data_IF_465382855835
#
_entry.id   IF_465382855835
#
_cell.length_a   1.000
_cell.length_b   1.000
_cell.length_c   1.000
_cell.angle_alpha   90.00
_cell.angle_beta   90.00
_cell.angle_gamma   90.00
#
_symmetry.space_group_name_H-M   'P 1'
#
loop_
_entity.id
_entity.type
_entity.pdbx_description
1 polymer ?
#
# COMPACT_ATOMS: atom_id res chain seq x y z
N UNK A 1 -12.17 -13.04 -20.48
CA UNK A 1 -10.61 -13.75 -19.59
C UNK A 1 -10.34 -13.20 -18.15
N UNK A 2 -10.69 -13.98 -17.12
CA UNK A 2 -10.27 -13.46 -15.79
C UNK A 2 -9.17 -13.85 -15.73
N UNK A 3 -8.11 -12.82 -15.70
CA UNK A 3 -6.51 -12.46 -15.21
C UNK A 3 -6.38 -13.58 -14.27
N UNK A 4 -6.34 -14.61 -13.80
CA UNK A 4 -6.25 -15.63 -13.11
C UNK A 4 -4.28 -15.76 -12.55
N UNK A 5 -3.82 -14.75 -13.49
CA UNK A 5 -2.35 -15.06 -13.21
C UNK A 5 -2.06 -13.87 -12.45
N UNK A 6 -2.76 -12.97 -12.48
CA UNK A 6 -2.36 -11.57 -11.12
C UNK A 6 -1.38 -10.65 -12.23
N UNK A 7 -0.89 -10.14 -11.00
CA UNK A 7 0.47 -8.91 -11.63
C UNK A 7 1.71 -8.79 -10.52
N UNK A 8 2.96 -8.98 -10.65
CA UNK A 8 4.20 -9.07 -10.09
C UNK A 8 4.56 -7.30 -9.94
N UNK A 9 5.46 -6.73 -9.06
CA UNK A 9 6.06 -5.54 -9.26
C UNK A 9 6.91 -5.91 -10.07
N UNK A 10 7.11 -4.41 -11.14
CA UNK A 10 7.77 -4.27 -12.36
C UNK A 10 9.23 -4.22 -11.45
N UNK A 11 9.21 -3.87 -10.74
CA UNK A 11 10.81 -3.70 -10.06
C UNK A 11 11.35 -4.29 -8.48
N UNK A 12 12.43 -5.09 -8.27
CA UNK A 12 12.14 -5.76 -6.86
C UNK A 12 12.26 -4.92 -6.07
N UNK A 13 11.64 -4.80 -4.74
CA UNK A 13 12.04 -3.98 -3.52
C UNK A 13 13.28 -4.32 -3.16
N UNK A 14 13.88 -2.92 -2.79
CA UNK A 14 15.07 -2.60 -2.13
C UNK A 14 14.90 -2.38 -0.50
N UNK A 15 13.94 -2.81 -0.24
CA UNK A 15 13.56 -3.00 1.89
C UNK A 15 14.27 -1.35 2.53
N UNK A 16 14.95 -0.89 1.79
CA UNK A 16 15.89 0.34 2.63
C UNK A 16 15.25 1.36 2.13
N UNK A 17 14.95 2.12 0.64
CA UNK A 17 14.30 2.95 -0.13
C UNK A 17 13.18 2.79 -0.71
N UNK A 18 12.36 1.81 -0.17
CA UNK A 18 11.16 1.52 -1.31
C UNK A 18 10.17 2.57 -0.33
N UNK A 19 9.57 3.37 -0.93
CA UNK A 19 7.98 3.52 -0.38
C UNK A 19 6.83 3.07 -0.90
N UNK A 20 5.54 4.15 -1.24
CA UNK A 20 4.26 3.96 -1.48
C UNK A 20 3.94 4.46 -2.65
N UNK A 21 3.07 4.10 -3.48
CA UNK A 21 2.42 4.53 -4.24
C UNK A 21 0.58 4.52 -3.51
N UNK A 22 0.28 5.36 -3.73
CA UNK A 22 -1.41 5.48 -3.13
C UNK A 22 -2.33 4.64 -4.59
N UNK A 23 -3.23 4.39 -3.68
CA UNK A 23 -4.94 4.19 -4.88
C UNK A 23 -6.54 4.52 -3.93
N UNK A 24 -6.96 5.13 -4.56
CA UNK A 24 -8.17 5.52 -4.25
C UNK A 24 -9.24 4.80 -4.89
N UNK A 25 -10.27 4.90 -4.36
CA UNK A 25 -10.95 4.44 -4.76
C UNK A 25 -11.54 2.62 -5.47
N UNK A 26 -10.69 2.15 -4.05
CA UNK A 26 -10.76 0.88 -4.33
C UNK A 26 -11.79 0.05 -2.71
N UNK A 27 -12.24 -1.54 -3.40
CA UNK A 27 -12.48 -2.49 -2.06
C UNK A 27 -10.88 -2.46 -1.84
N UNK A 28 -10.79 -2.39 -0.67
CA UNK A 28 -9.32 -3.17 -0.26
C UNK A 28 -9.22 -4.53 -0.13
N UNK A 29 -7.95 -4.89 -0.21
CA UNK A 29 -7.48 -6.35 -0.14
C UNK A 29 -8.24 -7.27 0.87
N UNK A 30 -8.85 -8.56 0.56
CA UNK A 30 -8.83 -9.53 1.34
C UNK A 30 -8.07 -9.29 2.75
N UNK A 31 -8.66 -9.95 3.77
CA UNK A 31 -7.67 -9.55 5.20
C UNK A 31 -6.50 -10.90 5.66
N UNK A 32 -7.03 -12.29 5.23
CA UNK A 32 -6.45 -13.17 5.48
C UNK A 32 -5.40 -13.15 6.32
N UNK A 33 -4.43 -12.31 5.32
CA UNK A 33 -2.69 -12.00 5.45
C UNK A 33 -2.36 -10.62 5.88
N UNK A 34 -3.21 -9.76 7.33
CA UNK A 34 -3.06 -8.94 7.67
C UNK A 34 -3.15 -9.00 8.98
N UNK A 35 -2.60 -7.57 9.44
CA UNK A 35 -2.43 -7.15 10.94
C UNK A 35 -2.96 -5.86 10.87
N UNK A 36 -3.73 -5.50 12.32
CA UNK A 36 -4.28 -4.75 12.46
C UNK A 36 -4.36 -3.49 13.86
N UNK A 37 -4.34 -2.71 13.62
CA UNK A 37 -4.15 -1.60 14.88
C UNK A 37 -5.18 -0.86 15.03
N UNK A 38 -6.25 -0.46 15.89
CA UNK A 38 -7.57 0.61 16.50
C UNK A 38 -6.79 1.89 16.31
N UNK A 39 -5.50 1.91 17.22
CA UNK A 39 -5.25 3.23 17.91
C UNK A 39 -4.14 3.83 17.46
N UNK A 40 -3.28 3.58 15.99
CA UNK A 40 -2.47 3.86 15.30
C UNK A 40 -2.66 4.40 14.01
N UNK A 41 -2.04 5.73 14.28
CA UNK A 41 -2.17 6.80 13.17
C UNK A 41 -1.12 6.22 11.73
N UNK A 42 -1.92 7.05 10.43
CA UNK A 42 -1.90 6.40 9.42
C UNK A 42 0.06 7.04 8.77
N UNK A 43 0.39 8.02 9.73
CA UNK A 43 2.18 8.35 10.13
C UNK A 43 2.86 7.19 10.65
N UNK A 44 2.35 6.53 11.74
CA UNK A 44 2.99 4.96 12.51
C UNK A 44 2.63 4.02 11.66
N UNK A 45 1.27 4.28 11.00
CA UNK A 45 1.27 2.97 9.75
C UNK A 45 2.28 2.93 8.69
N UNK A 46 2.68 3.59 8.28
CA UNK A 46 3.56 4.02 7.06
C UNK A 46 4.64 3.41 7.82
N UNK A 47 5.52 4.48 8.96
CA UNK A 47 6.59 4.02 9.53
C UNK A 47 6.92 2.46 9.55
N UNK A 48 5.58 2.08 10.15
CA UNK A 48 5.81 0.25 10.57
C UNK A 48 5.92 -0.04 9.68
N UNK A 49 5.14 -0.31 8.71
CA UNK A 49 4.81 -0.93 7.30
C UNK A 49 6.50 -0.93 6.26
N UNK A 50 7.03 0.30 6.39
CA UNK A 50 8.46 0.88 5.45
C UNK A 50 9.28 -0.23 6.55
N UNK A 51 9.54 -0.10 7.93
CA UNK A 51 10.66 -1.21 8.82
C UNK A 51 10.03 -2.32 8.87
N UNK A 52 9.13 -3.05 8.06
CA UNK A 52 8.62 -4.50 8.02
C UNK A 52 9.10 -5.11 6.48
N UNK A 53 9.97 -6.02 6.14
CA UNK A 53 10.38 -6.26 5.09
C UNK A 53 9.00 -6.86 4.39
N UNK A 54 8.33 -7.61 5.14
CA UNK A 54 7.22 -8.19 4.44
C UNK A 54 5.76 -7.62 4.20
N UNK A 55 5.80 -6.47 4.75
CA UNK A 55 4.76 -5.66 4.71
C UNK A 55 4.43 -5.18 2.90
N UNK A 56 3.59 -5.35 2.37
CA UNK A 56 3.20 -4.76 0.80
C UNK A 56 2.51 -3.61 0.95
N UNK A 57 1.33 -3.98 1.75
CA UNK A 57 0.42 -2.60 2.03
C UNK A 57 0.02 -1.88 3.07
N UNK A 58 -0.45 -0.81 3.18
CA UNK A 58 -1.13 -0.41 4.59
C UNK A 58 -2.19 0.35 4.07
N UNK A 59 -3.41 0.85 4.98
CA UNK A 59 -4.24 1.64 4.88
C UNK A 59 -4.83 2.29 6.37
N UNK A 60 -5.62 3.41 6.32
CA UNK A 60 -6.31 3.97 8.04
C UNK A 60 -7.60 2.68 7.48
N UNK A 61 -8.13 2.49 8.92
CA UNK A 61 -8.84 1.63 9.06
C UNK A 61 -10.30 2.14 9.11
N UNK A 62 -10.60 3.34 9.19
CA UNK A 62 -11.59 4.22 8.72
C UNK A 62 -11.54 5.32 8.17
N UNK A 63 -12.42 6.33 7.57
CA UNK A 63 -12.59 7.54 6.95
C UNK A 63 -12.17 8.59 7.36
N UNK A 64 -11.89 8.61 9.27
CA UNK A 64 -11.82 9.65 10.13
C UNK A 64 -10.25 9.08 10.22
N UNK A 65 -9.03 8.45 9.27
CA UNK A 65 -7.59 8.60 9.54
C UNK A 65 -7.69 7.86 10.67
N UNK A 66 -7.96 6.93 11.27
CA UNK A 66 -7.97 6.19 12.80
C UNK A 66 -7.82 4.78 12.32
N UNK A 67 -6.49 4.30 12.95
CA UNK A 67 -6.18 2.82 12.57
C UNK A 67 -5.49 2.42 11.81
N UNK A 68 -5.23 1.35 11.87
CA UNK A 68 -3.96 0.88 10.50
C UNK A 68 -3.97 -0.82 10.27
N UNK A 69 -4.34 -0.63 8.75
CA UNK A 69 -4.40 -1.99 8.26
C UNK A 69 -3.01 -2.51 7.96
N UNK A 70 -2.51 -3.72 7.68
CA UNK A 70 -0.92 -3.60 6.60
C UNK A 70 -1.26 -5.26 6.25
N UNK A 71 -1.16 -5.65 4.85
CA UNK A 71 -1.03 -6.28 4.21
C UNK A 71 -0.16 -6.95 4.03
N UNK A 72 0.29 -7.86 4.39
CA UNK A 72 1.89 -9.72 4.58
C UNK A 72 1.19 -9.97 2.81
N UNK A 73 2.49 -10.13 1.95
CA UNK A 73 2.10 -10.75 0.84
C UNK A 73 1.96 -10.18 -0.23
N UNK A 74 0.70 -11.37 -0.90
CA UNK A 74 -0.08 -10.97 -2.05
C UNK A 74 -1.37 -10.22 -2.04
N UNK A 75 -1.64 -9.43 -3.05
CA UNK A 75 -2.66 -8.46 -2.36
C UNK A 75 -3.99 -8.75 -3.28
N UNK A 76 -5.13 -9.64 -2.39
CA UNK A 76 -5.96 -10.04 -3.14
C UNK A 76 -6.87 -9.61 -2.99
N UNK A 77 -8.17 -9.81 -4.38
CA UNK A 77 -9.52 -9.00 -4.67
C UNK A 77 -9.92 -7.75 -4.26
N UNK A 78 -8.83 -7.07 -4.45
CA UNK A 78 -8.82 -5.83 -5.17
C UNK A 78 -9.76 -5.45 -6.03
N UNK A 79 -10.68 -4.08 -5.71
CA UNK A 79 -11.43 -4.26 -6.97
C UNK A 79 -11.82 -2.75 -7.41
N UNK A 80 -12.01 -2.00 -8.16
CA UNK A 80 -12.73 -0.75 -8.46
C UNK A 80 -14.18 -0.38 -7.30
N UNK A 81 -14.12 0.47 -6.45
CA UNK A 81 -15.48 1.13 -5.81
C UNK A 81 -15.56 2.63 -5.89
N UNK A 82 -17.14 2.59 -6.57
CA UNK A 82 -17.49 4.43 -6.24
C UNK A 82 -17.61 4.64 -4.73
N UNK A 83 -17.23 3.58 -3.67
CA UNK A 83 -17.83 4.44 -2.53
C UNK A 83 -16.22 4.89 -1.88
N UNK A 84 -16.26 6.28 -1.10
CA UNK A 84 -15.26 6.64 -0.49
C UNK A 84 -14.83 6.08 0.36
N UNK A 85 -14.05 5.12 -0.35
CA UNK A 85 -13.29 4.35 0.96
C UNK A 85 -11.80 4.88 1.51
N UNK A 86 -11.04 4.62 2.66
CA UNK A 86 -9.69 5.12 2.91
C UNK A 86 -8.91 4.50 1.61
N UNK A 87 -8.29 5.02 1.24
CA UNK A 87 -6.70 5.00 -0.08
C UNK A 87 -5.87 3.53 0.74
N UNK A 88 -5.79 2.68 -0.16
CA UNK A 88 -4.36 1.67 -0.51
C UNK A 88 -3.12 2.47 -0.92
N UNK A 89 -2.00 2.42 0.35
CA UNK A 89 -1.09 2.09 -0.12
C UNK A 89 -0.06 1.17 -0.22
N UNK A 90 0.58 1.43 -1.48
CA UNK A 90 1.06 -0.67 -1.81
C UNK A 90 2.62 0.04 -1.75
N UNK A 91 3.14 -0.85 -1.47
CA UNK A 91 4.40 -0.83 -1.44
C UNK A 91 5.38 -1.10 -2.50
N UNK A 92 6.27 -0.10 -3.39
CA UNK A 92 7.14 0.04 -4.77
C UNK A 92 8.35 0.22 -4.81
N UNK A 93 9.13 0.17 -5.76
CA UNK A 93 10.71 0.33 -5.19
C UNK A 93 11.08 1.49 -5.32
N UNK A 94 12.25 1.99 -5.01
CA UNK A 94 12.93 2.96 -5.07
C UNK A 94 13.22 3.77 -6.19
N UNK A 95 13.27 3.10 -7.29
CA UNK A 95 13.68 3.15 -8.72
C UNK A 95 12.27 3.79 -9.19
N UNK A 96 10.97 2.80 -9.14
CA UNK A 96 9.57 3.46 -9.29
C UNK A 96 8.90 4.85 -9.32
N UNK A 97 9.71 5.09 -7.97
CA UNK A 97 9.29 6.27 -6.90
C UNK A 97 10.42 7.58 -7.68
N UNK A 98 11.57 7.67 -7.70
CA UNK A 98 12.06 8.05 -8.37
C UNK A 98 12.14 8.26 -10.27
N UNK A 99 11.08 7.57 -10.61
CA UNK A 99 10.59 7.61 -12.17
C UNK A 99 9.18 8.42 -11.88
N UNK A 100 8.55 7.71 -11.05
CA UNK A 100 7.42 9.05 -11.20
C UNK A 100 7.27 10.02 -10.91
N UNK A 101 8.58 10.87 -9.63
CA UNK A 101 9.15 11.80 -9.34
C UNK A 101 10.29 12.21 -9.56
N UNK A 102 11.04 12.52 -10.44
CA UNK A 102 11.97 12.72 -11.07
C UNK A 102 12.74 13.93 -10.44
N UNK A 103 14.06 13.74 -9.87
CA UNK A 103 14.50 15.11 -8.65
C UNK A 103 14.44 16.22 -9.67
N UNK A 104 14.00 16.66 -10.68
CA UNK A 104 13.77 18.01 -11.37
C UNK A 104 12.27 18.56 -10.78
N UNK A 105 11.48 18.33 -10.00
CA UNK A 105 9.78 18.28 -9.81
C UNK A 105 10.04 18.76 -8.70
N UNK A 106 11.08 18.75 -7.73
CA UNK A 106 11.64 19.26 -6.56
C UNK A 106 12.12 20.49 -6.56
N UNK A 107 11.03 21.80 -7.00
CA UNK A 107 11.59 23.14 -6.97
C UNK A 107 10.87 23.67 -5.99
#
# INVERSE_FOLDING_TARGET
MEKSQGCVLNKPLSCQKDGFDTYSYLKLPDTTYSWVNGSMSLNKCWAKCLNNYSCMAYTNLDISGSGCVMWFGDLMDIRQSAVGRPNLHVRISASEIARAFPTSDLR
#
